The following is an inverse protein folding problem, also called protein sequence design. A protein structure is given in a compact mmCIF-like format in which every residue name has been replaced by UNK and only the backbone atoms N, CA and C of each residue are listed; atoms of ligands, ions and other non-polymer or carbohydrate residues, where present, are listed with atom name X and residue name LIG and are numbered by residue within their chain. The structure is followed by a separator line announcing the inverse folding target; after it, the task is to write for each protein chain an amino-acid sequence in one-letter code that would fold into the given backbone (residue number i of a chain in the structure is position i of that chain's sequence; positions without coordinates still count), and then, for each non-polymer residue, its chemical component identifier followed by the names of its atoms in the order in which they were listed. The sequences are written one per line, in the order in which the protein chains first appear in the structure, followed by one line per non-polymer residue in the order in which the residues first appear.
data_IF_685106296226
#
_entry.id   IF_685106296226
#
_cell.length_a   1.000
_cell.length_b   1.000
_cell.length_c   1.000
_cell.angle_alpha   90.00
_cell.angle_beta   90.00
_cell.angle_gamma   90.00
#
_symmetry.space_group_name_H-M   'P 1'
#
loop_
_entity.id
_entity.type
_entity.pdbx_description
1 polymer ?
#
# COMPACT_ATOMS: atom_id res chain seq x y z
N UNK A 1 -10.67 -20.27 -5.64
CA UNK A 1 -9.93 -19.70 -5.23
C UNK A 1 -8.93 -18.88 -6.21
N UNK A 2 -8.26 -17.53 -5.31
CA UNK A 2 -7.48 -16.62 -6.06
C UNK A 2 -6.13 -16.22 -5.63
N UNK A 3 -5.85 -15.69 -6.58
CA UNK A 3 -4.16 -15.58 -5.41
C UNK A 3 -4.06 -13.96 -5.82
N UNK A 4 -3.42 -13.53 -5.30
CA UNK A 4 -3.32 -11.78 -4.99
C UNK A 4 -1.32 -11.20 -5.49
N UNK A 5 -1.66 -10.88 -6.68
CA UNK A 5 -0.22 -10.20 -6.66
C UNK A 5 -0.44 -8.63 -7.03
N UNK A 6 1.25 -8.24 -5.72
CA UNK A 6 0.86 -6.64 -5.74
C UNK A 6 1.98 -6.06 -6.22
N UNK A 7 2.12 -5.14 -7.54
CA UNK A 7 2.93 -4.57 -8.36
C UNK A 7 3.45 -3.15 -7.67
N UNK A 8 4.93 -2.98 -7.28
CA UNK A 8 4.97 -1.84 -7.16
C UNK A 8 5.43 -0.98 -8.68
N UNK A 9 4.96 0.06 -8.76
CA UNK A 9 5.04 1.12 -9.86
C UNK A 9 5.97 2.02 -9.86
N UNK A 10 6.65 2.20 -11.13
CA UNK A 10 7.58 3.83 -11.32
C UNK A 10 7.11 4.30 -12.58
N UNK A 11 6.31 5.15 -12.65
CA UNK A 11 5.75 5.98 -13.47
C UNK A 11 7.02 6.65 -14.80
N UNK A 12 6.86 6.46 -16.12
CA UNK A 12 7.64 7.67 -16.68
C UNK A 12 7.75 8.52 -16.82
N UNK A 13 9.08 9.12 -16.53
CA UNK A 13 9.63 10.53 -16.03
C UNK A 13 8.95 11.52 -17.15
N UNK A 14 8.53 11.28 -18.13
CA UNK A 14 7.91 12.99 -18.56
C UNK A 14 6.54 12.34 -18.35
N UNK A 15 6.13 12.07 -17.44
CA UNK A 15 4.46 11.81 -16.56
C UNK A 15 4.84 12.45 -15.64
N UNK A 16 3.32 13.11 -15.39
CA UNK A 16 2.94 13.58 -13.97
C UNK A 16 1.95 12.46 -13.32
N UNK A 17 2.01 13.06 -12.18
CA UNK A 17 1.21 11.75 -11.37
C UNK A 17 -0.08 11.63 -11.75
N UNK A 18 -0.52 12.87 -11.54
CA UNK A 18 -2.54 12.79 -12.64
C UNK A 18 -2.39 12.10 -13.93
N UNK A 19 -1.24 12.34 -14.94
CA UNK A 19 -1.45 11.31 -16.23
C UNK A 19 -1.36 10.28 -16.08
N UNK A 20 -0.57 9.79 -14.80
CA UNK A 20 0.38 8.26 -14.40
C UNK A 20 -0.85 7.78 -13.68
N UNK A 21 -1.60 8.24 -12.85
CA UNK A 21 -3.49 7.94 -12.90
C UNK A 21 -4.45 7.89 -13.57
N UNK A 22 -4.67 8.56 -14.57
CA UNK A 22 -5.53 8.37 -15.24
C UNK A 22 -4.76 7.50 -16.25
N UNK A 23 -3.68 7.54 -17.12
CA UNK A 23 -3.76 5.50 -17.67
C UNK A 23 -3.67 4.67 -16.86
N UNK A 24 -3.51 4.79 -15.91
CA UNK A 24 -3.61 3.24 -14.96
C UNK A 24 -5.04 3.14 -14.75
N UNK A 25 -5.85 3.78 -14.69
CA UNK A 25 -7.70 4.02 -14.70
C UNK A 25 -7.99 3.50 -15.73
N UNK A 26 -8.05 4.36 -16.90
CA UNK A 26 -8.46 4.64 -18.07
C UNK A 26 -8.16 3.91 -19.40
N UNK A 27 -7.03 3.61 -19.47
CA UNK A 27 -6.19 2.93 -20.17
C UNK A 27 -5.87 1.31 -19.54
N UNK A 28 -4.77 1.14 -18.65
CA UNK A 28 -4.30 -0.09 -18.49
C UNK A 28 -5.35 -0.84 -17.88
N UNK A 29 -6.65 -0.06 -16.97
CA UNK A 29 -7.27 -1.43 -15.36
C UNK A 29 -8.20 -1.74 -17.56
N UNK A 30 -8.98 -0.70 -17.94
CA UNK A 30 -9.43 -1.89 -19.29
C UNK A 30 -8.98 -2.73 -19.88
N UNK A 31 -7.78 -3.29 -20.51
CA UNK A 31 -6.62 -3.89 -21.10
C UNK A 31 -6.66 -5.30 -19.91
N UNK A 32 -6.75 -5.41 -19.11
CA UNK A 32 -6.75 -6.77 -17.80
C UNK A 32 -8.09 -7.11 -17.29
N UNK A 33 -8.98 -6.19 -17.49
CA UNK A 33 -10.00 -6.77 -16.82
C UNK A 33 -10.50 -7.99 -16.80
N UNK A 34 -10.67 -8.57 -17.93
CA UNK A 34 -10.55 -10.18 -18.68
C UNK A 34 -9.80 -10.90 -17.64
N UNK A 35 -8.88 -10.51 -17.33
CA UNK A 35 -7.62 -11.40 -16.48
C UNK A 35 -7.73 -11.25 -15.31
N UNK A 36 -8.60 -10.54 -14.67
CA UNK A 36 -8.71 -10.18 -13.08
C UNK A 36 -9.72 -10.38 -12.83
N UNK A 37 -9.86 -10.65 -11.43
CA UNK A 37 -11.31 -10.40 -10.61
C UNK A 37 -11.73 -9.42 -10.00
N UNK A 38 -10.40 -8.61 -9.36
CA UNK A 38 -10.54 -7.13 -9.43
C UNK A 38 -9.43 -6.84 -9.33
N UNK A 39 -9.21 -5.10 -9.41
CA UNK A 39 -7.90 -4.41 -9.37
C UNK A 39 -8.28 -3.06 -8.15
N UNK A 40 -6.60 -3.64 -7.48
CA UNK A 40 -6.65 -1.85 -7.04
C UNK A 40 -5.86 -0.89 -7.20
N UNK A 41 -5.77 -0.19 -7.28
CA UNK A 41 -4.84 0.91 -7.68
C UNK A 41 -4.62 2.21 -6.80
N UNK A 42 -3.01 2.19 -6.10
CA UNK A 42 -3.02 3.14 -5.40
C UNK A 42 -2.15 4.02 -6.13
N UNK A 43 -2.30 5.33 -6.01
CA UNK A 43 -1.65 6.36 -6.38
C UNK A 43 -0.53 7.34 -5.59
N UNK A 44 0.70 7.73 -5.69
CA UNK A 44 0.86 8.78 -5.01
C UNK A 44 0.57 9.85 -5.34
N UNK A 45 -0.68 10.34 -5.25
CA UNK A 45 -1.16 11.76 -6.15
C UNK A 45 -0.73 12.88 -5.14
N UNK A 46 -1.31 14.22 -5.87
CA UNK A 46 -1.04 15.96 -4.77
C UNK A 46 -1.58 15.44 -3.70
N UNK A 47 -2.57 14.97 -3.36
CA UNK A 47 -3.76 15.09 -2.29
C UNK A 47 -2.59 14.63 -0.95
N UNK A 48 -1.78 13.16 -1.51
CA UNK A 48 -0.80 12.28 -0.64
C UNK A 48 0.95 13.27 -0.22
N UNK A 49 1.16 13.47 -1.81
CA UNK A 49 2.45 13.96 -2.28
C UNK A 49 3.27 14.68 -1.25
N UNK A 50 2.40 15.97 -0.93
CA UNK A 50 2.75 17.01 0.21
C UNK A 50 3.03 16.74 1.28
N UNK A 51 2.07 15.58 1.71
CA UNK A 51 2.31 15.36 3.04
C UNK A 51 3.40 13.87 3.88
N UNK A 52 4.21 13.89 2.61
CA UNK A 52 4.91 12.68 3.02
C UNK A 52 6.41 13.28 3.99
N UNK A 53 6.36 14.42 3.34
CA UNK A 53 7.65 15.01 3.69
C UNK A 53 7.39 15.89 5.61
N UNK A 54 6.22 15.57 5.85
CA UNK A 54 6.06 16.42 7.12
C UNK A 54 5.59 14.96 8.43
N UNK A 55 5.39 13.78 8.01
CA UNK A 55 5.14 12.83 8.83
C UNK A 55 6.69 11.95 8.92
N UNK A 56 7.83 12.41 8.61
CA UNK A 56 9.20 11.83 9.24
C UNK A 56 9.95 13.08 10.28
N UNK A 57 9.61 12.61 11.56
CA UNK A 57 10.11 13.67 12.25
C UNK A 57 11.86 13.61 11.86
N UNK A 58 12.34 15.12 12.70
CA UNK A 58 13.79 15.01 12.04
C UNK A 58 14.97 14.15 11.96
N UNK A 59 14.51 13.11 13.38
CA UNK A 59 15.14 12.29 13.05
C UNK A 59 14.94 11.00 11.52
N UNK A 60 13.94 10.60 11.14
CA UNK A 60 13.52 9.78 10.50
C UNK A 60 14.15 10.48 8.58
N UNK A 61 14.26 11.92 8.53
CA UNK A 61 15.02 12.16 7.59
C UNK A 61 16.20 12.05 7.10
N UNK A 62 17.44 11.51 7.99
CA UNK A 62 18.79 10.74 7.67
C UNK A 62 18.30 9.65 7.31
N UNK A 63 17.08 8.96 6.96
CA UNK A 63 17.06 7.64 7.06
C UNK A 63 15.64 7.18 5.77
N UNK A 64 15.08 7.83 5.90
CA UNK A 64 14.20 7.69 4.29
C UNK A 64 14.58 8.09 2.68
N UNK A 65 14.55 7.60 1.62
CA UNK A 65 14.88 8.48 0.50
C UNK A 65 14.28 9.52 0.42
N UNK A 66 14.83 10.45 -0.33
CA UNK A 66 13.91 11.86 -0.35
C UNK A 66 12.74 11.71 -1.69
N UNK A 67 12.57 10.72 -2.00
CA UNK A 67 11.40 10.18 -2.85
C UNK A 67 10.83 8.97 -2.23
N UNK A 68 9.28 9.23 -2.62
CA UNK A 68 8.61 7.80 -2.72
C UNK A 68 9.00 6.91 -3.29
N UNK A 69 9.22 5.72 -2.49
CA UNK A 69 9.69 4.19 -3.24
C UNK A 69 8.89 3.73 -3.80
N UNK A 70 7.88 4.00 -4.34
CA UNK A 70 7.57 3.90 -5.87
C UNK A 70 6.66 5.10 -5.99
N UNK A 71 5.93 5.04 -7.35
CA UNK A 71 5.03 6.42 -7.59
C UNK A 71 3.21 5.64 -7.57
N UNK A 72 3.47 4.44 -7.31
CA UNK A 72 2.00 3.75 -7.56
C UNK A 72 1.80 2.09 -6.80
N UNK A 73 1.17 1.77 -6.32
CA UNK A 73 0.72 0.49 -6.53
C UNK A 73 -0.37 -0.31 -7.46
N UNK A 74 -0.22 -1.51 -7.30
CA UNK A 74 -1.55 -2.16 -8.28
C UNK A 74 -1.39 -3.30 -7.73
N UNK A 75 -3.14 -3.92 -6.89
CA UNK A 75 -3.15 -5.01 -6.60
C UNK A 75 -3.98 -5.59 -7.63
N UNK A 76 -3.71 -6.60 -7.73
CA UNK A 76 -4.89 -7.29 -8.82
C UNK A 76 -4.82 -9.31 -8.59
N UNK A 77 -6.19 -9.38 -8.17
CA UNK A 77 -6.95 -10.82 -7.86
C UNK A 77 -6.88 -11.49 -8.92
N UNK A 78 -6.56 -12.78 -9.14
CA UNK A 78 -6.69 -13.71 -10.56
C UNK A 78 -6.55 -14.95 -10.10
N UNK A 79 -7.13 -15.87 -10.87
CA UNK A 79 -7.40 -17.17 -10.76
C UNK A 79 -6.09 -18.00 -10.60
N UNK A 80 -4.96 -17.18 -11.53
CA UNK A 80 -3.40 -18.24 -11.33
C UNK A 80 -2.65 -17.21 -11.87
N UNK A 81 -1.77 -16.98 -10.87
CA UNK A 81 -0.16 -16.51 -11.43
C UNK A 81 0.20 -16.81 -12.71
N UNK A 82 -0.17 -17.49 -13.78
CA UNK A 82 -0.01 -17.79 -15.03
C UNK A 82 -0.69 -16.53 -15.68
N UNK A 83 -1.28 -15.77 -15.30
CA UNK A 83 -1.93 -14.33 -15.97
C UNK A 83 -0.75 -13.27 -15.89
N UNK A 84 0.34 -13.54 -14.96
CA UNK A 84 1.35 -12.59 -14.97
C UNK A 84 1.98 -12.28 -16.06
N UNK A 85 2.05 -12.73 -16.98
CA UNK A 85 2.82 -12.58 -18.16
C UNK A 85 2.12 -11.51 -19.23
N UNK A 86 1.15 -11.85 -19.48
CA UNK A 86 0.12 -10.94 -20.00
C UNK A 86 0.12 -9.95 -19.11
N UNK A 87 -0.67 -9.39 -17.77
CA UNK A 87 -0.52 -8.18 -17.15
C UNK A 87 0.38 -7.25 -17.30
N UNK A 88 2.03 -8.37 -16.64
CA UNK A 88 3.44 -7.44 -16.84
C UNK A 88 3.54 -6.74 -18.62
N UNK A 89 3.26 -7.70 -19.18
CA UNK A 89 3.37 -7.02 -20.93
C UNK A 89 2.65 -5.67 -21.32
N UNK A 90 1.59 -5.69 -20.45
CA UNK A 90 0.46 -4.75 -20.65
C UNK A 90 1.48 -3.78 -19.95
N UNK A 91 1.93 -3.86 -18.94
CA UNK A 91 2.53 -3.03 -17.43
C UNK A 91 3.82 -1.98 -18.11
N UNK A 92 4.51 -2.82 -19.11
CA UNK A 92 5.81 -2.34 -19.58
C UNK A 92 5.66 -1.36 -20.43
N UNK A 93 4.28 -1.16 -21.02
CA UNK A 93 3.60 0.18 -22.35
C UNK A 93 3.70 1.42 -21.03
N UNK A 94 2.62 1.27 -20.00
CA UNK A 94 2.31 2.16 -18.87
C UNK A 94 2.97 2.73 -17.80
N UNK A 95 4.16 2.14 -17.87
CA UNK A 95 5.18 2.04 -16.39
C UNK A 95 6.60 2.30 -17.06
N UNK A 96 7.69 2.77 -16.33
CA UNK A 96 8.95 2.81 -16.62
C UNK A 96 9.68 1.27 -16.25
N UNK A 97 8.90 1.35 -14.66
CA UNK A 97 9.68 0.21 -14.47
C UNK A 97 8.17 -0.73 -13.20
N UNK A 98 8.49 -1.80 -12.78
CA UNK A 98 7.94 -2.28 -11.67
C UNK A 98 8.68 -3.78 -11.37
N UNK A 99 8.34 -3.93 -9.73
CA UNK A 99 8.10 -4.86 -9.35
C UNK A 99 7.10 -5.99 -8.97
N UNK A 100 6.82 -7.15 -8.96
CA UNK A 100 5.97 -7.67 -9.29
C UNK A 100 6.10 -8.83 -7.37
N UNK A 101 4.82 -8.99 -6.86
CA UNK A 101 5.18 -10.23 -5.84
C UNK A 101 4.00 -10.71 -5.67
N UNK A 102 4.03 -12.19 -5.51
CA UNK A 102 2.96 -13.31 -5.13
C UNK A 102 2.73 -13.27 -3.75
N UNK A 103 1.51 -12.88 -3.49
CA UNK A 103 1.34 -12.64 -1.72
C UNK A 103 0.38 -13.62 -1.55
N UNK A 104 0.18 -13.92 0.25
CA UNK A 104 -1.38 -14.11 1.07
C UNK A 104 -1.53 -13.04 1.18
N UNK A 105 -2.63 -13.08 1.34
CA UNK A 105 -4.00 -11.36 1.91
C UNK A 105 -4.81 -11.77 3.39
N UNK A 106 -4.99 -11.28 4.11
CA UNK A 106 -5.45 -11.49 5.37
C UNK A 106 -5.83 -10.00 5.58
N UNK A 107 -7.04 -9.75 5.85
CA UNK A 107 -7.72 -8.69 6.51
C UNK A 107 -8.26 -8.39 7.82
N UNK A 108 -7.17 -7.93 8.79
CA UNK A 108 -7.00 -8.10 10.26
C UNK A 108 -8.36 -6.93 10.58
N UNK A 109 -8.19 -5.85 9.81
CA UNK A 109 -9.71 -4.91 9.84
C UNK A 109 -10.24 -4.38 8.42
N UNK A 110 -11.53 -4.83 7.85
CA UNK A 110 -11.94 -4.72 6.68
C UNK A 110 -12.38 -3.37 6.63
N UNK A 111 -12.38 -3.14 5.51
CA UNK A 111 -12.54 -1.53 5.11
C UNK A 111 -14.35 -1.54 5.36
N UNK A 112 -14.58 -0.50 5.91
CA UNK A 112 -16.31 0.06 6.32
C UNK A 112 -16.35 0.72 5.30
N UNK A 113 -15.80 1.58 4.88
CA UNK A 113 -15.82 2.67 4.18
C UNK A 113 -15.63 1.91 2.11
N UNK A 114 -16.92 1.67 1.58
CA UNK A 114 -16.62 1.16 0.22
C UNK A 114 -16.86 2.69 -0.86
N UNK A 115 -16.21 2.82 -1.88
CA UNK A 115 -16.19 3.27 -2.87
C UNK A 115 -17.62 3.09 -3.35
N UNK A 116 -18.36 4.33 -3.44
CA UNK A 116 -19.85 4.32 -3.75
C UNK A 116 -20.26 4.18 -5.28
N UNK A 117 -18.88 4.01 -5.79
CA UNK A 117 -19.23 3.62 -7.70
C UNK A 117 -17.98 3.13 -7.87
N UNK A 118 -17.74 2.07 -9.16
CA UNK A 118 -17.13 1.38 -9.34
C UNK A 118 -15.74 2.11 -9.53
N UNK A 119 -15.20 3.17 -9.92
CA UNK A 119 -13.95 3.72 -10.31
C UNK A 119 -13.82 5.59 -9.24
N UNK A 120 -14.18 5.10 -8.75
CA UNK A 120 -14.28 6.20 -7.47
C UNK A 120 -12.62 6.29 -6.82
N UNK A 121 -12.21 7.71 -6.36
CA UNK A 121 -11.14 7.61 -5.48
C UNK A 121 -11.64 7.83 -4.03
N UNK A 122 -11.18 6.42 -3.36
CA UNK A 122 -11.44 5.76 -1.83
C UNK A 122 -11.15 7.11 -1.11
N UNK A 123 -12.21 7.41 0.07
CA UNK A 123 -11.76 9.01 0.83
C UNK A 123 -10.70 8.86 2.05
N UNK A 124 -10.20 9.84 2.13
CA UNK A 124 -8.77 9.72 3.22
C UNK A 124 -7.42 9.40 2.22
N UNK A 125 -6.65 8.43 2.62
CA UNK A 125 -5.77 7.76 2.30
C UNK A 125 -5.07 6.30 2.87
N UNK A 126 -4.27 5.91 2.07
CA UNK A 126 -3.81 4.61 2.33
C UNK A 126 -2.34 4.64 2.82
N UNK A 127 -1.70 4.29 4.15
CA UNK A 127 -0.29 3.97 4.09
C UNK A 127 -0.22 2.71 3.73
N UNK A 128 1.11 2.55 2.85
CA UNK A 128 1.43 1.26 2.09
C UNK A 128 3.07 0.95 3.11
N UNK A 129 3.32 -0.50 3.18
CA UNK A 129 4.61 -0.14 4.05
C UNK A 129 4.60 -1.83 3.51
N UNK A 130 6.46 -1.30 3.56
CA UNK A 130 6.88 -2.74 2.78
C UNK A 130 8.15 -3.19 3.44
N UNK A 131 7.65 -4.18 4.01
CA UNK A 131 8.65 -4.40 5.52
C UNK A 131 9.80 -5.40 5.15
N UNK A 132 10.93 -5.52 5.44
CA UNK A 132 11.72 -6.41 6.05
C UNK A 132 12.13 -6.83 6.97
N UNK A 133 12.36 -7.91 6.65
CA UNK A 133 12.71 -8.87 8.44
C UNK A 133 14.07 -8.70 8.88
N UNK A 134 14.49 -8.23 10.26
CA UNK A 134 15.52 -8.19 10.75
C UNK A 134 16.83 -8.96 10.51
N UNK A 135 17.51 -9.73 9.94
CA UNK A 135 18.73 -10.73 10.08
C UNK A 135 18.62 -11.42 11.20
N UNK A 136 18.62 -10.70 12.22
CA UNK A 136 18.57 -11.24 13.46
C UNK A 136 17.33 -12.26 14.06
N UNK A 137 16.36 -11.74 13.22
CA UNK A 137 15.67 -12.50 14.05
C UNK A 137 14.68 -13.58 13.26
N UNK A 138 14.18 -14.78 13.99
CA UNK A 138 13.26 -15.67 13.55
C UNK A 138 12.52 -15.27 12.85
N UNK A 139 12.05 -16.03 11.29
CA UNK A 139 11.23 -15.73 10.85
C UNK A 139 9.63 -15.85 11.13
N UNK A 140 9.21 -16.87 11.95
CA UNK A 140 8.06 -16.89 12.91
C UNK A 140 7.54 -16.03 13.95
N UNK A 141 8.81 -15.53 15.07
CA UNK A 141 8.86 -14.73 16.55
C UNK A 141 8.50 -13.37 15.20
N UNK A 142 9.04 -12.95 14.59
CA UNK A 142 8.93 -11.62 13.53
C UNK A 142 7.49 -12.09 13.00
N UNK A 143 6.93 -12.62 12.25
CA UNK A 143 5.80 -12.82 11.84
C UNK A 143 4.56 -12.84 12.74
N UNK A 144 4.83 -13.35 13.81
CA UNK A 144 4.23 -13.53 15.10
C UNK A 144 4.05 -11.72 15.50
N UNK A 145 5.07 -11.40 15.78
CA UNK A 145 5.01 -9.80 16.46
C UNK A 145 4.65 -8.85 15.52
N UNK A 146 4.83 -9.22 14.01
CA UNK A 146 3.81 -8.69 13.09
C UNK A 146 2.54 -8.62 12.77
N UNK A 147 2.46 -10.04 12.74
CA UNK A 147 0.57 -10.04 12.65
C UNK A 147 -0.53 -10.23 13.66
N UNK A 148 0.34 -10.88 14.89
CA UNK A 148 -0.87 -10.68 16.38
C UNK A 148 -0.27 -9.24 17.19
N UNK A 149 0.71 -8.95 17.56
CA UNK A 149 0.96 -8.01 18.68
C UNK A 149 0.62 -6.19 17.76
N UNK A 150 1.80 -5.97 16.91
CA UNK A 150 1.65 -4.63 16.30
C UNK A 150 0.55 -4.67 15.48
N UNK A 151 0.06 -5.03 14.79
CA UNK A 151 -1.71 -4.98 14.12
C UNK A 151 -2.35 -4.93 15.47
N UNK A 152 -2.41 -5.67 16.11
CA UNK A 152 -3.37 -5.15 17.04
C UNK A 152 -3.40 -3.52 17.58
N UNK A 153 -2.14 -3.37 18.24
CA UNK A 153 -2.00 -2.16 18.63
C UNK A 153 -2.16 -1.42 17.53
N UNK A 154 -2.03 -1.39 16.72
CA UNK A 154 -2.24 -0.24 15.22
C UNK A 154 -3.82 -0.29 15.48
N UNK A 155 -4.66 -1.29 15.15
CA UNK A 155 -6.05 -1.24 15.06
C UNK A 155 -6.36 -0.65 16.44
N UNK A 156 -5.93 -0.90 17.64
CA UNK A 156 -6.80 -0.10 19.13
C UNK A 156 -6.28 1.26 19.00
N UNK A 157 -5.23 1.74 18.80
CA UNK A 157 -4.74 2.94 18.81
C UNK A 157 -4.69 4.24 17.91
N UNK A 158 -4.85 3.77 16.65
CA UNK A 158 -4.91 4.33 15.36
C UNK A 158 -6.74 4.43 14.36
N UNK A 159 -6.56 6.14 14.57
CA UNK A 159 -7.95 6.02 13.30
C UNK A 159 -8.20 4.82 11.89
N UNK A 160 -6.88 4.37 11.77
CA UNK A 160 -7.30 3.02 11.04
C UNK A 160 -8.69 2.67 10.70
N UNK A 161 -8.96 2.35 8.97
CA UNK A 161 -10.62 2.41 8.98
C UNK A 161 -10.32 0.96 8.02
N UNK A 162 -9.06 0.38 7.54
CA UNK A 162 -8.53 -0.77 7.03
C UNK A 162 -7.36 -1.43 7.67
N UNK A 163 -7.19 -2.61 7.36
CA UNK A 163 -5.47 -2.89 7.62
C UNK A 163 -5.76 -4.63 6.78
N UNK A 164 -4.71 -4.26 5.76
CA UNK A 164 -4.38 -5.35 4.85
C UNK A 164 -3.12 -5.90 5.05
N UNK A 165 -3.21 -6.88 5.76
CA UNK A 165 -1.93 -7.90 5.60
C UNK A 165 -1.55 -8.73 4.32
N UNK A 166 -0.27 -8.58 3.75
CA UNK A 166 0.19 -9.15 2.59
C UNK A 166 1.18 -9.84 3.23
N UNK A 167 1.60 -11.42 3.04
CA UNK A 167 2.75 -11.89 3.17
C UNK A 167 3.57 -12.85 2.12
N UNK A 168 4.76 -11.80 1.71
CA UNK A 168 5.14 -12.35 0.40
C UNK A 168 5.17 -13.89 0.40
N UNK A 169 5.19 -14.56 -0.06
CA UNK A 169 5.26 -15.70 -0.42
C UNK A 169 6.72 -16.00 -1.44
N UNK A 170 6.55 -14.61 -2.54
CA UNK A 170 7.86 -14.89 -3.39
C UNK A 170 7.90 -13.68 -4.07
N UNK A 171 9.25 -13.00 -5.05
CA UNK A 171 8.99 -12.39 -5.57
C UNK A 171 8.59 -13.24 -6.83
N UNK A 172 8.27 -12.32 -8.37
CA UNK A 172 7.79 -12.48 -9.52
C UNK A 172 8.36 -12.22 -10.48
N UNK A 173 8.91 -11.21 -10.67
CA UNK A 173 10.16 -10.28 -11.22
C UNK A 173 11.26 -10.24 -10.80
N UNK A 174 12.56 -10.09 -11.70
CA UNK A 174 13.70 -10.01 -11.65
C UNK A 174 14.07 -8.72 -10.97
N UNK A 175 14.94 -8.72 -9.61
CA UNK A 175 15.39 -7.28 -9.30
C UNK A 175 14.93 -6.94 -8.48
N UNK A 176 13.78 -7.49 -8.22
CA UNK A 176 12.70 -7.04 -7.27
C UNK A 176 13.43 -6.84 -5.55
N UNK A 177 13.62 -5.75 -4.88
CA UNK A 177 13.60 -5.97 -3.64
C UNK A 177 13.10 -6.96 -2.87
N UNK A 178 14.20 -7.44 -1.52
CA UNK A 178 13.37 -8.42 -0.81
C UNK A 178 12.60 -8.24 0.06
N UNK A 179 11.72 -7.93 0.27
CA UNK A 179 10.20 -7.72 0.82
C UNK A 179 9.69 -9.15 1.71
N UNK A 180 9.53 -9.05 2.79
CA UNK A 180 8.53 -10.46 3.77
C UNK A 180 7.49 -10.03 3.77
N UNK A 181 6.79 -8.60 3.73
CA UNK A 181 5.53 -8.55 3.80
C UNK A 181 5.05 -6.68 3.51
N UNK A 182 4.13 -6.74 2.80
CA UNK A 182 3.31 -5.57 2.70
C UNK A 182 2.24 -5.35 3.37
N UNK A 183 1.73 -4.28 3.92
CA UNK A 183 0.88 -4.15 4.42
C UNK A 183 0.39 -2.62 4.00
N UNK A 184 -1.48 -2.86 4.09
CA UNK A 184 -2.40 -1.61 3.63
C UNK A 184 -2.74 -1.28 5.02
N UNK A 185 -2.74 -0.05 5.09
CA UNK A 185 -3.53 0.71 6.36
C UNK A 185 -3.77 1.90 5.95
N UNK A 186 -5.70 1.90 5.50
CA UNK A 186 -6.55 2.62 5.15
C UNK A 186 -6.92 3.73 6.61
N UNK A 187 -6.64 5.32 5.98
CA UNK A 187 -7.44 6.53 7.16
C UNK A 187 -8.69 6.95 6.29
N UNK A 188 -9.71 7.38 6.94
CA UNK A 188 -10.82 7.96 6.32
C UNK A 188 -10.76 9.30 6.42
N UNK A 189 -9.83 10.10 6.88
CA UNK A 189 -9.17 11.18 7.21
C UNK A 189 -7.69 11.61 6.39
N UNK A 190 -8.05 12.60 5.94
CA UNK A 190 -6.37 12.70 4.76
C UNK A 190 -5.76 13.17 6.37
N UNK A 191 -5.98 14.24 7.18
CA UNK A 191 -5.42 15.11 8.44
C UNK A 191 -4.69 13.98 9.05
N UNK A 192 -4.69 12.92 8.96
CA UNK A 192 -4.22 11.89 10.12
C UNK A 192 -2.74 11.67 9.26
N UNK A 193 -2.01 12.30 8.49
CA UNK A 193 -1.02 12.33 7.88
C UNK A 193 -0.09 13.33 8.44
N UNK A 194 -0.56 14.10 8.63
CA UNK A 194 -0.21 15.23 9.38
C UNK A 194 -0.13 15.84 10.84
N UNK A 195 -1.24 15.58 11.38
CA UNK A 195 -2.10 15.57 12.91
C UNK A 195 -2.25 14.61 13.55
N UNK A 196 -1.35 14.54 14.19
CA UNK A 196 -0.95 13.01 15.52
C UNK A 196 -2.00 13.39 16.26
N UNK A 197 -3.30 13.95 17.12
CA UNK A 197 -4.78 13.78 17.58
C UNK A 197 -5.58 13.14 16.57
N UNK A 198 -5.51 13.06 14.88
CA UNK A 198 -6.37 12.48 14.29
C UNK A 198 -5.75 11.19 14.24
N UNK A 199 -4.64 11.01 13.98
CA UNK A 199 -3.91 9.65 13.29
C UNK A 199 -3.83 9.18 14.92
N UNK A 200 -4.11 8.91 16.20
CA UNK A 200 -4.33 8.93 17.00
C UNK A 200 -5.41 8.54 17.50
N UNK A 201 -6.49 8.71 16.73
CA UNK A 201 -8.06 8.58 17.44
C UNK A 201 -8.52 9.11 18.14
N UNK A 202 -7.49 11.09 18.75
CA UNK A 202 -7.62 11.33 19.94
C UNK A 202 -8.07 12.59 19.86
N UNK A 203 -8.83 13.02 19.22
CA UNK A 203 -9.29 14.43 18.57
C UNK A 203 -9.94 14.92 19.24
N UNK A 204 -9.75 16.35 20.24
CA UNK A 204 -10.38 16.94 21.80
C UNK A 204 -9.83 16.08 22.81
N UNK A 205 -8.85 15.44 22.79
CA UNK A 205 -8.52 14.57 24.14
C UNK A 205 -6.77 14.09 24.30
N UNK A 206 -5.95 15.23 24.70
CA UNK A 206 -4.47 15.07 24.62
C UNK A 206 -4.43 13.71 25.59
N UNK A 207 -5.09 13.28 26.22
CA UNK A 207 -4.25 12.07 27.31
C UNK A 207 -4.88 11.24 26.47
N UNK A 208 -5.83 10.61 25.90
CA UNK A 208 -6.14 10.04 25.25
C UNK A 208 -4.72 9.91 23.88
N UNK A 209 -4.37 10.90 23.40
CA UNK A 209 -3.04 10.61 22.70
C UNK A 209 -2.22 10.19 22.96
N UNK A 210 -1.60 10.79 23.94
CA UNK A 210 -0.51 10.61 24.81
C UNK A 210 -0.46 8.91 25.37
N UNK A 211 -1.53 8.33 25.63
CA UNK A 211 -1.68 6.89 25.85
C UNK A 211 -1.64 5.81 24.66
N UNK A 212 -1.86 6.46 23.45
CA UNK A 212 -1.75 5.76 21.85
C UNK A 212 -0.44 5.99 21.66
N UNK A 213 0.13 6.75 21.87
CA UNK A 213 1.60 6.77 21.46
C UNK A 213 2.27 5.95 21.74
#
# INVERSE_FOLDING_TARGET
AMEKIIYILTKHENKSTEEFKDLLINKFSPEIDNLTQSIQINVVDDAVSKTNLSRVGQEAENQLPNSPIADGMLAVWVRSISFKNQIESILKIFTKSFHGYLVTESEALPSTTLPTLPISRTPGFDQVAFLQKPSNQPYNEWLYNWQTLHTQVAIDTQSTCRYTQNVVVRSITEKAPNYQAIVEEGYPDESAMFDPMVFYDSVGDQNKMIKNI
#
